data_IF_643640032333
#
_entry.id   IF_643640032333
#
_cell.length_a   1.000
_cell.length_b   1.000
_cell.length_c   1.000
_cell.angle_alpha   90.00
_cell.angle_beta   90.00
_cell.angle_gamma   90.00
#
_symmetry.space_group_name_H-M   'P 1'
#
loop_
_entity.id
_entity.type
_entity.pdbx_description
1 polymer ?
#
# COMPACT_ATOMS: atom_id res chain seq x y z
N UNK A 1 5.72 -23.10 -10.19
CA UNK A 1 4.74 -21.85 -9.72
C UNK A 1 4.73 -20.78 -10.58
N UNK A 2 3.60 -20.52 -11.29
CA UNK A 2 3.70 -19.04 -12.22
C UNK A 2 3.15 -18.19 -10.85
N UNK A 3 4.47 -17.10 -11.01
CA UNK A 3 4.06 -16.17 -9.80
C UNK A 3 3.32 -15.30 -10.77
N UNK A 4 2.06 -14.92 -10.41
CA UNK A 4 0.75 -13.82 -10.46
C UNK A 4 1.90 -12.38 -11.23
N UNK A 5 1.36 -12.31 -12.12
CA UNK A 5 1.59 -10.67 -13.13
C UNK A 5 1.76 -9.55 -12.55
N UNK A 6 2.57 -8.33 -12.15
CA UNK A 6 2.22 -7.44 -11.55
C UNK A 6 0.54 -6.89 -11.28
N UNK A 7 0.15 -7.23 -12.39
CA UNK A 7 -1.73 -6.17 -12.96
C UNK A 7 -2.02 -7.32 -12.19
N UNK A 8 -2.13 -9.37 -12.16
CA UNK A 8 -2.29 -9.73 -11.54
C UNK A 8 -2.54 -9.67 -10.31
N UNK A 9 -1.38 -9.85 -9.52
CA UNK A 9 -1.21 -9.17 -7.92
C UNK A 9 -1.62 -7.49 -7.62
N UNK A 10 -2.01 -6.86 -7.93
CA UNK A 10 -2.50 -6.00 -8.01
C UNK A 10 -3.97 -5.46 -7.98
N UNK A 11 -4.67 -6.60 -8.99
CA UNK A 11 -6.20 -6.64 -8.50
C UNK A 11 -6.75 -7.18 -7.67
N UNK A 12 -5.73 -8.70 -7.39
CA UNK A 12 -5.81 -9.51 -6.13
C UNK A 12 -5.86 -8.47 -4.54
N UNK A 13 -4.61 -7.56 -4.85
CA UNK A 13 -4.77 -6.18 -3.65
C UNK A 13 -5.89 -5.70 -3.88
N UNK A 14 -6.24 -5.25 -4.60
CA UNK A 14 -7.49 -4.02 -4.55
C UNK A 14 -8.43 -4.89 -4.27
N UNK A 15 -8.93 -6.13 -4.62
CA UNK A 15 -10.02 -7.16 -4.45
C UNK A 15 -10.17 -7.05 -2.77
N UNK A 16 -9.02 -7.33 -2.31
CA UNK A 16 -9.01 -7.56 -1.04
C UNK A 16 -9.10 -6.23 -0.39
N UNK A 17 -8.72 -5.25 -0.67
CA UNK A 17 -9.25 -4.02 -0.16
C UNK A 17 -10.47 -3.21 0.07
N UNK A 18 -11.27 -4.09 -1.13
CA UNK A 18 -12.71 -3.66 -1.42
C UNK A 18 -13.36 -4.76 -0.36
N UNK A 19 -13.46 -6.39 -0.33
CA UNK A 19 -13.56 -6.68 1.06
C UNK A 19 -13.47 -6.54 2.29
N UNK A 20 -12.13 -6.07 2.13
CA UNK A 20 -12.45 -5.30 4.28
C UNK A 20 -13.47 -4.02 4.16
N UNK A 21 -13.20 -3.20 3.05
CA UNK A 21 -14.42 -2.11 3.05
C UNK A 21 -15.74 -2.85 3.27
N UNK A 22 -15.98 -3.97 2.42
CA UNK A 22 -17.57 -4.20 2.52
C UNK A 22 -17.42 -4.85 3.79
N UNK A 23 -16.55 -5.67 4.71
CA UNK A 23 -16.83 -5.88 6.14
C UNK A 23 -16.85 -4.61 6.98
N UNK A 24 -16.69 -3.84 6.77
CA UNK A 24 -16.67 -2.28 7.64
C UNK A 24 -15.24 -2.01 8.09
N UNK A 25 -14.60 -2.57 7.46
CA UNK A 25 -12.79 -2.09 7.53
C UNK A 25 -11.96 -1.73 6.92
N UNK A 26 -12.64 -0.09 5.90
CA UNK A 26 -12.03 -0.06 5.53
C UNK A 26 -10.64 1.03 5.23
N UNK A 27 -9.78 0.56 4.63
CA UNK A 27 -8.49 0.96 4.12
C UNK A 27 -8.09 2.46 4.45
N UNK A 28 -7.22 2.86 5.66
CA UNK A 28 -7.10 3.87 5.72
C UNK A 28 -6.74 5.24 4.31
N UNK A 29 -5.73 4.61 3.28
CA UNK A 29 -5.95 5.20 2.04
C UNK A 29 -6.46 5.28 1.08
N UNK A 30 -7.73 4.84 1.41
CA UNK A 30 -9.43 5.03 0.87
C UNK A 30 -10.13 5.73 1.87
N UNK A 31 -10.34 5.82 2.95
CA UNK A 31 -10.84 6.58 4.19
C UNK A 31 -10.36 8.34 3.92
N UNK A 32 -9.43 8.73 3.69
CA UNK A 32 -9.01 9.74 3.99
C UNK A 32 -9.20 10.91 2.72
N UNK A 33 -9.59 12.09 3.33
CA UNK A 33 -9.76 13.27 2.38
C UNK A 33 -8.84 13.22 0.64
N UNK A 34 -9.43 13.47 -0.38
CA UNK A 34 -9.11 13.29 -1.40
C UNK A 34 -7.35 13.94 -1.50
N UNK A 35 -7.53 14.92 -1.05
CA UNK A 35 -6.46 15.63 -0.63
C UNK A 35 -5.14 15.57 -0.07
N UNK A 36 -5.51 14.77 1.32
CA UNK A 36 -4.68 13.89 2.07
C UNK A 36 -4.23 12.28 0.91
N UNK A 37 -4.95 11.95 0.53
CA UNK A 37 -4.20 10.57 -0.45
C UNK A 37 -3.23 10.82 -1.30
N UNK A 38 -2.78 11.71 -1.48
CA UNK A 38 -1.49 12.19 -2.60
C UNK A 38 -0.20 11.62 -2.07
N UNK A 39 -0.32 12.21 0.06
CA UNK A 39 0.83 11.69 0.62
C UNK A 39 1.53 10.37 0.93
N UNK A 40 0.22 8.92 -0.19
CA UNK A 40 0.58 7.52 -0.48
C UNK A 40 1.25 7.64 -1.63
N UNK A 41 1.70 8.54 -2.19
CA UNK A 41 2.05 8.83 -3.91
C UNK A 41 2.77 9.84 -3.80
N UNK A 42 3.24 10.73 -2.94
CA UNK A 42 3.90 11.68 -3.04
C UNK A 42 5.34 11.25 -3.00
N UNK A 43 5.63 12.22 -4.43
CA UNK A 43 7.10 12.00 -4.33
C UNK A 43 8.24 12.70 -3.01
N UNK A 44 7.93 13.05 -2.40
CA UNK A 44 8.43 13.74 -0.97
C UNK A 44 8.29 12.55 0.39
N UNK A 45 10.02 11.53 0.06
CA UNK A 45 10.01 11.06 1.45
C UNK A 45 9.70 11.25 2.73
N UNK A 46 9.07 12.33 3.21
CA UNK A 46 8.74 12.68 4.39
C UNK A 46 7.07 12.34 4.46
N UNK A 47 6.20 12.88 3.46
CA UNK A 47 4.61 12.61 3.36
C UNK A 47 5.11 11.13 3.15
N UNK A 48 5.76 10.15 2.23
CA UNK A 48 5.43 9.30 2.28
C UNK A 48 5.51 8.57 3.80
N UNK A 49 6.33 9.14 4.55
CA UNK A 49 6.71 8.53 5.92
C UNK A 49 5.24 8.58 7.01
N UNK A 50 4.36 9.72 6.83
CA UNK A 50 3.19 10.07 7.30
C UNK A 50 2.32 8.75 7.41
N UNK A 51 2.50 8.49 5.43
CA UNK A 51 1.48 7.55 4.98
C UNK A 51 1.68 6.76 5.46
N UNK A 52 2.66 5.82 5.35
CA UNK A 52 3.07 4.63 5.92
C UNK A 52 2.39 4.45 7.96
N UNK A 53 2.92 5.70 8.33
CA UNK A 53 2.57 5.90 9.56
C UNK A 53 1.27 5.40 10.04
N UNK A 54 0.54 6.10 9.03
CA UNK A 54 -0.82 6.40 9.26
C UNK A 54 -1.48 4.10 9.08
N UNK A 55 -0.43 3.70 7.79
CA UNK A 55 -1.27 2.57 7.21
C UNK A 55 -1.05 1.29 8.46
N UNK A 56 -0.35 1.61 9.60
CA UNK A 56 -0.18 0.64 10.68
C UNK A 56 -1.01 0.04 11.35
N UNK A 57 -2.40 0.42 11.44
CA UNK A 57 -3.65 -0.52 12.14
C UNK A 57 -4.07 -1.09 10.67
N UNK A 58 -4.08 -1.13 9.33
CA UNK A 58 -5.34 -1.39 8.12
C UNK A 58 -4.75 -3.07 8.21
N UNK A 59 -5.89 -3.37 8.45
CA UNK A 59 -6.38 -5.03 8.33
C UNK A 59 -5.39 -5.60 7.02
N UNK A 60 -5.38 -4.94 5.82
CA UNK A 60 -4.64 -5.46 4.71
C UNK A 60 -3.06 -4.55 5.10
N UNK A 61 -2.51 -4.79 5.97
CA UNK A 61 -0.59 -4.46 6.36
C UNK A 61 0.20 -5.42 5.89
N UNK A 62 -0.21 -6.50 5.86
CA UNK A 62 0.51 -7.88 5.23
C UNK A 62 0.57 -7.83 4.22
N UNK A 63 -0.92 -8.20 3.62
CA UNK A 63 -1.07 -8.44 2.16
C UNK A 63 -0.09 -7.25 0.84
N UNK A 64 -0.28 -5.95 1.26
CA UNK A 64 0.01 -4.70 1.12
C UNK A 64 1.56 -4.48 1.24
N UNK A 65 2.12 -5.08 1.83
CA UNK A 65 3.60 -5.06 2.60
C UNK A 65 4.07 -6.23 1.51
N UNK A 66 3.30 -7.67 1.05
CA UNK A 66 4.10 -8.34 0.29
C UNK A 66 3.85 -8.46 -0.90
N UNK A 67 2.53 -7.73 -1.38
CA UNK A 67 2.73 -6.90 -2.83
C UNK A 67 4.04 -6.04 -3.13
N UNK A 68 4.01 -5.26 -2.38
CA UNK A 68 5.04 -3.93 -2.26
C UNK A 68 6.24 -4.43 -2.12
N UNK A 69 6.65 -5.37 -1.48
CA UNK A 69 8.11 -6.23 -1.82
C UNK A 69 8.40 -6.67 -2.97
N UNK A 70 7.13 -7.79 -3.43
CA UNK A 70 7.21 -8.58 -4.70
C UNK A 70 7.58 -7.29 -5.69
N UNK A 71 6.78 -6.41 -5.55
CA UNK A 71 6.99 -4.96 -6.78
C UNK A 71 7.77 -4.01 -6.43
N UNK A 72 9.00 -4.10 -5.94
CA UNK A 72 9.63 -2.69 -5.26
C UNK A 72 10.26 -1.42 -6.04
N UNK A 73 9.40 -1.78 -7.50
CA UNK A 73 9.57 -0.58 -8.17
C UNK A 73 7.99 0.30 -8.46
N UNK A 74 7.12 -0.24 -7.83
CA UNK A 74 5.44 0.24 -7.86
C UNK A 74 6.06 1.55 -6.46
N UNK A 75 4.95 2.81 -6.79
CA UNK A 75 4.90 4.08 -6.79
C UNK A 75 4.44 3.77 -4.97
N UNK A 76 4.80 4.87 -4.17
CA UNK A 76 3.84 5.07 -3.37
C UNK A 76 4.33 3.92 -2.21
N UNK A 77 3.17 4.23 -1.04
CA UNK A 77 3.14 3.45 0.26
C UNK A 77 2.76 2.13 0.31
N UNK A 78 3.01 1.59 1.17
CA UNK A 78 2.54 -0.12 0.83
C UNK A 78 2.94 -0.69 2.08
N UNK A 79 2.02 -1.36 3.27
CA UNK A 79 2.58 -2.02 4.33
C UNK A 79 3.56 -1.52 5.36
N UNK A 80 3.01 -0.02 5.51
CA UNK A 80 3.62 0.57 5.90
C UNK A 80 5.26 0.91 5.68
N UNK A 81 5.71 1.04 4.50
CA UNK A 81 6.82 0.94 3.79
C UNK A 81 6.51 1.91 3.00
N UNK A 82 7.87 3.04 2.86
CA UNK A 82 7.63 4.04 1.56
C UNK A 82 8.39 3.21 0.20
N UNK A 83 8.46 3.89 -0.78
CA UNK A 83 8.87 3.56 -1.84
C UNK A 83 10.34 3.58 -1.71
N UNK A 84 10.83 4.53 -1.08
CA UNK A 84 12.08 4.36 -0.61
C UNK A 84 13.03 3.05 0.44
N UNK A 85 11.96 3.15 1.52
CA UNK A 85 12.34 1.57 2.22
C UNK A 85 12.30 0.35 1.33
N UNK A 86 11.83 0.21 0.62
CA UNK A 86 11.34 -1.25 -0.06
C UNK A 86 12.14 -1.34 -1.28
N UNK A 87 13.44 -0.03 -1.80
CA UNK A 87 14.34 -0.25 -2.83
C UNK A 87 15.51 -0.18 -2.24
N UNK A 88 15.50 -0.02 -0.56
CA UNK A 88 17.26 0.28 -0.27
C UNK A 88 16.78 -1.29 0.27
N UNK A 89 16.57 -2.40 -0.10
CA UNK A 89 17.15 -3.59 0.74
C UNK A 89 17.92 -4.09 0.97
N UNK A 90 18.24 -4.32 2.34
CA UNK A 90 19.58 -4.99 3.08
C UNK A 90 20.44 -5.82 1.83
#
# INVERSE_FOLDING_TARGET
>A
MVTATRAEARAELVAHLERLGDAGHPAVCHTVPVTERAAWTSDDPAEQRVAADLCRPCPALTACRDYGRAYPKERGVYGAETETDRRRKP
#
